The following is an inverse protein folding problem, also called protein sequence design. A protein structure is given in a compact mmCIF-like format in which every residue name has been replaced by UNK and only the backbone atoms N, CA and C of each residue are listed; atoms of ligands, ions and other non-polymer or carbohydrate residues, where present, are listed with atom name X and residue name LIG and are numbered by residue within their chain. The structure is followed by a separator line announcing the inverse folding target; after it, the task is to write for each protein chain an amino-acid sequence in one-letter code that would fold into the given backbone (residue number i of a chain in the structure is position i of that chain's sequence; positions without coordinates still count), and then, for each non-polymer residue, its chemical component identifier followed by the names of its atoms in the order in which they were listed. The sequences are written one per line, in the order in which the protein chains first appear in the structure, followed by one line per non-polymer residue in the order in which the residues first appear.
data_IF_409939682901
#
_entry.id   IF_409939682901
#
_cell.length_a   1.000
_cell.length_b   1.000
_cell.length_c   1.000
_cell.angle_alpha   90.00
_cell.angle_beta   90.00
_cell.angle_gamma   90.00
#
_symmetry.space_group_name_H-M   'P 1'
#
loop_
_entity.id
_entity.type
_entity.pdbx_description
1 polymer ?
#
# COMPACT_ATOMS: atom_id res chain seq x y z
N UNK A 1 -9.88 -8.33 -51.13
CA UNK A 1 -10.82 -7.91 -52.33
C UNK A 1 -12.36 -8.05 -51.75
N UNK A 2 -13.20 -7.10 -51.82
CA UNK A 2 -14.28 -6.20 -51.73
C UNK A 2 -13.76 -5.08 -50.52
N UNK A 3 -14.05 -3.73 -50.68
CA UNK A 3 -14.11 -2.83 -49.85
C UNK A 3 -16.15 -3.08 -49.89
N UNK A 4 -16.55 -2.33 -48.92
CA UNK A 4 -17.69 -1.99 -48.51
C UNK A 4 -18.05 -0.44 -47.97
N UNK A 5 -18.03 0.56 -48.39
CA UNK A 5 -18.54 2.15 -48.08
C UNK A 5 -20.05 2.31 -48.09
N UNK A 6 -19.98 2.63 -47.01
CA UNK A 6 -21.58 2.95 -46.10
C UNK A 6 -21.15 4.45 -46.38
N UNK A 7 -22.22 5.26 -46.63
CA UNK A 7 -22.02 6.90 -46.84
C UNK A 7 -22.62 7.40 -45.58
N UNK A 8 -22.31 8.51 -45.42
CA UNK A 8 -23.37 9.66 -44.59
C UNK A 8 -25.00 9.77 -44.93
N UNK A 9 -25.08 10.35 -43.63
CA UNK A 9 -26.49 10.88 -43.90
C UNK A 9 -26.51 12.19 -42.30
N UNK A 10 -26.10 13.28 -42.78
CA UNK A 10 -25.81 14.52 -41.79
C UNK A 10 -27.73 14.42 -41.57
N UNK A 11 -27.53 15.21 -40.11
CA UNK A 11 -28.83 15.80 -39.68
C UNK A 11 -28.48 17.23 -39.03
N UNK A 12 -28.49 18.61 -39.84
CA UNK A 12 -28.83 20.03 -39.37
C UNK A 12 -30.25 19.74 -38.80
N UNK A 13 -29.68 20.07 -36.81
CA UNK A 13 -30.79 20.57 -35.99
C UNK A 13 -30.40 22.23 -35.41
N UNK A 14 -31.41 23.08 -36.17
CA UNK A 14 -31.72 24.50 -36.59
C UNK A 14 -31.74 25.04 -34.99
N UNK A 15 -31.02 26.06 -34.36
CA UNK A 15 -31.19 26.13 -33.28
C UNK A 15 -32.02 27.34 -32.96
N UNK A 16 -33.37 27.01 -32.06
CA UNK A 16 -34.11 28.64 -31.84
C UNK A 16 -33.36 29.31 -30.54
N UNK A 17 -32.81 30.65 -30.97
CA UNK A 17 -32.70 31.34 -29.77
C UNK A 17 -33.74 32.02 -29.03
N UNK A 18 -34.31 31.76 -27.60
CA UNK A 18 -35.11 32.25 -26.98
C UNK A 18 -34.73 32.99 -26.42
N UNK A 19 -34.39 34.56 -26.55
CA UNK A 19 -34.25 35.36 -25.61
C UNK A 19 -35.28 35.89 -24.40
N UNK A 20 -34.89 35.33 -23.17
CA UNK A 20 -35.66 36.05 -21.67
C UNK A 20 -35.52 36.63 -21.11
N UNK A 21 -35.67 37.79 -21.35
CA UNK A 21 -35.10 39.19 -20.22
C UNK A 21 -36.01 39.00 -18.72
N UNK A 22 -36.03 38.42 -18.22
CA UNK A 22 -36.30 38.45 -16.31
C UNK A 22 -35.98 39.59 -15.45
N UNK A 23 -36.42 40.46 -15.77
CA UNK A 23 -36.24 41.60 -14.39
C UNK A 23 -36.03 41.37 -12.93
N UNK A 24 -35.48 40.81 -12.25
CA UNK A 24 -34.81 40.60 -11.07
C UNK A 24 -35.24 41.73 -10.14
N UNK A 25 -36.44 41.39 -9.46
CA UNK A 25 -36.41 42.69 -7.72
C UNK A 25 -35.27 42.74 -7.05
N UNK A 26 -35.01 44.26 -6.80
CA UNK A 26 -33.79 44.59 -6.12
C UNK A 26 -34.30 43.56 -4.36
N UNK A 27 -32.78 43.29 -4.24
CA UNK A 27 -32.47 42.08 -3.25
C UNK A 27 -32.28 43.19 -1.90
N UNK A 28 -32.67 42.79 -0.68
CA UNK A 28 -32.30 44.14 0.77
C UNK A 28 -30.55 43.79 1.06
N UNK A 29 -30.36 45.00 1.85
CA UNK A 29 -28.63 44.45 1.67
C UNK A 29 -28.29 43.42 2.85
N UNK A 30 -27.65 42.31 2.34
CA UNK A 30 -26.84 41.66 3.13
C UNK A 30 -26.49 41.63 4.02
N UNK A 31 -26.64 41.57 5.53
CA UNK A 31 -25.84 41.76 6.71
C UNK A 31 -24.63 41.16 6.47
N UNK A 32 -23.15 41.34 7.06
CA UNK A 32 -22.05 40.75 7.20
C UNK A 32 -22.32 39.13 7.63
N UNK A 33 -22.17 38.47 6.97
CA UNK A 33 -22.34 36.78 7.15
C UNK A 33 -20.45 37.08 7.90
N UNK A 34 -20.48 36.29 9.12
CA UNK A 34 -19.05 36.05 9.97
C UNK A 34 -19.05 34.74 9.50
N UNK A 35 -18.36 35.00 8.29
CA UNK A 35 -17.46 33.44 8.10
C UNK A 35 -16.51 33.12 8.81
N UNK A 36 -17.37 32.11 9.71
CA UNK A 36 -15.91 31.13 10.98
C UNK A 36 -14.97 30.46 9.79
N UNK A 37 -14.35 30.28 9.60
CA UNK A 37 -13.20 29.73 8.85
C UNK A 37 -13.63 28.39 9.48
N UNK A 38 -13.15 27.26 9.16
CA UNK A 38 -13.40 25.66 9.66
C UNK A 38 -11.60 25.60 9.90
N UNK A 39 -11.87 25.82 11.73
CA UNK A 39 -10.38 24.70 12.05
C UNK A 39 -10.34 23.80 11.42
N UNK A 40 -8.72 23.92 10.92
CA UNK A 40 -8.43 22.50 9.97
C UNK A 40 -8.00 21.43 11.26
N UNK A 41 -8.56 20.83 11.54
CA UNK A 41 -8.40 19.46 12.57
C UNK A 41 -7.23 18.78 11.89
N UNK A 42 -5.94 19.13 12.71
CA UNK A 42 -4.81 18.36 12.66
C UNK A 42 -4.79 17.35 12.74
N UNK A 43 -5.26 16.62 12.01
CA UNK A 43 -4.90 14.90 12.32
C UNK A 43 -3.39 14.91 13.13
N UNK A 44 -2.99 14.46 14.22
CA UNK A 44 -2.08 14.22 14.94
C UNK A 44 -0.87 13.41 14.06
N UNK A 45 0.00 13.90 13.40
CA UNK A 45 1.04 13.10 12.58
C UNK A 45 1.35 12.07 13.28
N UNK A 46 1.26 10.85 12.76
CA UNK A 46 1.51 9.86 13.36
C UNK A 46 3.12 9.76 13.56
N UNK A 47 3.65 9.50 14.61
CA UNK A 47 5.09 9.25 14.98
C UNK A 47 5.65 8.29 14.24
N UNK A 48 6.70 8.47 13.10
CA UNK A 48 7.39 7.86 12.40
C UNK A 48 8.45 6.99 12.90
N UNK A 49 8.46 5.71 13.21
CA UNK A 49 9.42 4.85 13.73
C UNK A 49 10.99 5.39 12.92
N UNK A 50 11.65 5.55 13.86
CA UNK A 50 13.28 5.88 13.27
C UNK A 50 14.37 4.52 13.34
N UNK A 51 13.85 3.36 13.89
CA UNK A 51 14.60 2.11 13.87
C UNK A 51 13.67 1.11 13.76
N UNK A 52 14.15 0.33 12.73
CA UNK A 52 14.20 -1.10 11.86
C UNK A 52 13.97 -1.80 13.58
N UNK A 53 14.59 -1.92 14.85
CA UNK A 53 14.03 -2.39 16.15
C UNK A 53 12.87 -1.99 16.96
N UNK A 54 12.37 -2.47 17.80
CA UNK A 54 11.41 -2.27 18.46
C UNK A 54 10.04 -2.00 17.98
N UNK A 55 9.65 -1.84 16.46
CA UNK A 55 8.47 -1.89 15.62
C UNK A 55 8.45 -2.78 15.56
N UNK A 56 6.73 -3.21 15.17
CA UNK A 56 5.71 -4.15 14.84
C UNK A 56 5.54 -3.66 13.29
N UNK A 57 5.91 -4.05 12.29
CA UNK A 57 5.93 -4.14 10.64
C UNK A 57 4.59 -4.78 10.80
N UNK A 58 4.12 -4.20 9.63
CA UNK A 58 2.70 -5.06 8.90
C UNK A 58 2.83 -4.49 7.40
N UNK A 59 3.32 -5.87 6.63
CA UNK A 59 3.56 -5.92 5.68
C UNK A 59 1.86 -5.40 4.75
N UNK A 60 2.65 -4.12 3.66
CA UNK A 60 1.22 -3.55 3.11
C UNK A 60 1.39 -4.44 1.55
N UNK A 61 2.66 -4.60 0.99
CA UNK A 61 2.89 -4.88 -0.59
C UNK A 61 4.25 -5.87 -0.34
N UNK A 62 4.00 -6.87 -1.36
CA UNK A 62 5.35 -7.74 -1.73
C UNK A 62 5.20 -8.12 -2.93
N UNK A 63 6.62 -8.77 -3.21
CA UNK A 63 6.59 -9.09 -5.38
C UNK A 63 6.23 -10.70 -4.85
N UNK A 64 5.32 -10.87 -5.60
CA UNK A 64 5.11 -12.30 -6.50
C UNK A 64 5.92 -13.00 -6.60
N UNK A 65 5.82 -14.39 -6.83
CA UNK A 65 7.01 -15.45 -8.02
C UNK A 65 6.89 -15.14 -9.06
N UNK A 66 6.23 -14.12 -9.43
CA UNK A 66 6.04 -13.78 -11.22
C UNK A 66 6.95 -12.33 -11.55
N UNK A 67 7.60 -11.55 -10.55
CA UNK A 67 7.52 -10.02 -10.58
C UNK A 67 6.79 -8.80 -10.16
N UNK A 68 5.17 -9.57 -9.93
CA UNK A 68 4.16 -8.40 -9.75
C UNK A 68 4.39 -8.23 -8.23
N UNK A 69 4.23 -6.74 -8.04
CA UNK A 69 3.51 -6.04 -6.83
C UNK A 69 2.25 -6.54 -6.47
N UNK A 70 2.19 -7.03 -5.41
CA UNK A 70 0.79 -7.10 -5.02
C UNK A 70 0.50 -7.13 -3.41
N UNK A 71 -0.61 -6.56 -3.35
CA UNK A 71 -1.00 -6.24 -1.77
C UNK A 71 -1.54 -7.62 -1.57
N UNK A 72 -0.74 -7.53 0.00
CA UNK A 72 -1.62 -8.59 1.04
C UNK A 72 -3.03 -8.95 1.18
N UNK A 73 -3.28 -10.34 0.80
CA UNK A 73 -4.73 -10.16 0.41
C UNK A 73 -5.65 -10.16 2.03
N UNK A 74 -7.15 -9.64 1.44
CA UNK A 74 -8.03 -9.47 2.83
C UNK A 74 -8.33 -10.47 3.39
N UNK A 75 -8.52 -10.24 4.69
CA UNK A 75 -8.22 -10.97 5.77
C UNK A 75 -7.20 -11.61 6.31
N UNK A 76 -5.82 -11.01 5.38
CA UNK A 76 -4.79 -12.14 5.95
C UNK A 76 -3.75 -10.08 6.69
N UNK A 77 -2.91 -11.04 7.99
CA UNK A 77 -2.26 -9.98 8.41
C UNK A 77 -0.81 -10.40 8.54
N UNK A 78 0.51 -10.40 8.02
CA UNK A 78 1.66 -10.59 7.87
C UNK A 78 2.40 -9.17 8.78
N UNK A 79 3.18 -9.77 9.80
CA UNK A 79 3.96 -8.70 10.85
C UNK A 79 5.23 -9.44 11.09
N UNK A 80 5.93 -8.48 11.08
CA UNK A 80 7.70 -8.69 11.43
C UNK A 80 7.58 -7.59 12.52
N UNK A 81 8.42 -8.00 13.59
CA UNK A 81 8.98 -6.99 14.61
C UNK A 81 10.39 -7.85 15.00
N UNK A 82 11.48 -6.77 14.73
CA UNK A 82 12.87 -7.10 14.49
C UNK A 82 12.82 -6.69 15.85
N UNK A 83 13.77 -7.67 16.79
CA UNK A 83 14.45 -7.92 18.06
C UNK A 83 15.73 -7.19 17.93
N UNK A 84 16.21 -6.63 19.23
CA UNK A 84 17.85 -6.12 19.17
C UNK A 84 18.63 -7.47 19.32
N UNK A 85 18.11 -8.32 19.55
CA UNK A 85 18.97 -9.54 19.84
C UNK A 85 19.19 -10.76 18.28
N UNK A 86 19.10 -9.51 17.47
CA UNK A 86 18.84 -10.74 16.51
C UNK A 86 17.65 -11.47 15.86
N UNK A 87 17.02 -11.52 16.49
CA UNK A 87 15.89 -12.46 16.20
C UNK A 87 14.39 -11.69 15.55
N UNK A 88 13.51 -11.94 14.37
CA UNK A 88 12.48 -11.65 13.65
C UNK A 88 11.21 -12.54 14.25
N UNK A 89 10.71 -12.01 15.26
CA UNK A 89 9.04 -12.55 15.30
C UNK A 89 7.65 -12.11 14.65
N UNK A 90 6.71 -12.77 14.20
CA UNK A 90 5.84 -12.40 13.30
C UNK A 90 5.30 -13.24 13.06
N UNK A 91 3.63 -12.76 11.95
CA UNK A 91 2.98 -14.12 11.24
C UNK A 91 3.02 -13.64 9.58
N UNK A 92 2.71 -15.02 9.19
CA UNK A 92 3.02 -15.28 7.45
C UNK A 92 1.52 -15.06 7.06
N UNK A 93 1.01 -14.94 7.89
CA UNK A 93 -0.68 -14.77 7.07
C UNK A 93 -1.38 -16.19 8.24
N UNK A 94 -0.96 -17.18 7.98
CA UNK A 94 -1.13 -18.15 8.24
C UNK A 94 -0.74 -18.66 9.72
N UNK A 95 0.70 -18.81 9.75
CA UNK A 95 1.54 -19.62 10.79
C UNK A 95 1.93 -17.85 11.46
N UNK A 96 2.21 -18.22 12.91
CA UNK A 96 3.51 -17.71 13.21
C UNK A 96 4.55 -18.46 13.00
N UNK A 97 6.16 -16.86 13.15
CA UNK A 97 7.35 -17.60 12.78
C UNK A 97 8.36 -16.96 13.40
N UNK A 98 9.63 -17.42 13.16
CA UNK A 98 10.97 -16.32 14.27
C UNK A 98 11.41 -16.98 13.21
N UNK A 99 12.52 -16.12 12.93
CA UNK A 99 13.67 -16.63 11.87
C UNK A 99 14.86 -15.65 12.95
N UNK A 100 16.32 -15.65 12.34
CA UNK A 100 17.68 -15.04 12.96
C UNK A 100 17.49 -14.05 11.65
N UNK A 101 18.38 -12.90 11.93
CA UNK A 101 19.00 -11.78 11.60
C UNK A 101 19.91 -11.19 11.69
N UNK A 102 21.09 -10.86 10.85
CA UNK A 102 21.93 -10.29 11.13
C UNK A 102 21.97 -8.85 10.25
N UNK A 103 22.56 -7.27 10.84
CA UNK A 103 22.88 -6.73 10.28
C UNK A 103 24.12 -6.55 10.07
N UNK A 104 24.58 -5.59 8.65
CA UNK A 104 26.29 -5.11 8.47
C UNK A 104 25.59 -3.50 7.92
N UNK A 105 27.11 -3.65 7.20
CA UNK A 105 27.37 -1.68 7.41
C UNK A 105 26.16 -1.57 5.65
N UNK A 106 25.99 -0.20 6.01
CA UNK A 106 25.46 -0.02 4.41
C UNK A 106 24.12 -0.58 4.81
N UNK A 107 22.93 -0.23 5.48
CA UNK A 107 21.74 -1.15 5.74
C UNK A 107 21.80 -2.94 5.11
N UNK A 108 22.84 -3.07 5.17
CA UNK A 108 22.32 -5.07 4.58
C UNK A 108 21.75 -5.64 5.23
N UNK A 109 21.07 -6.72 5.57
CA UNK A 109 20.29 -7.62 6.01
C UNK A 109 20.65 -8.88 5.78
N UNK A 110 20.57 -9.85 6.33
CA UNK A 110 20.51 -11.22 6.39
C UNK A 110 19.48 -11.45 6.77
N UNK A 111 19.13 -12.73 6.74
CA UNK A 111 17.99 -13.49 7.54
C UNK A 111 17.78 -15.03 7.11
N UNK A 112 17.72 -15.57 8.04
CA UNK A 112 17.82 -16.93 7.72
C UNK A 112 16.32 -17.33 7.58
N UNK A 113 16.39 -18.64 7.41
CA UNK A 113 15.02 -19.60 7.11
C UNK A 113 14.33 -19.42 8.12
N UNK A 114 13.28 -19.45 8.13
CA UNK A 114 11.83 -18.48 9.32
C UNK A 114 11.59 -20.38 10.01
N UNK A 115 11.64 -20.40 10.84
CA UNK A 115 10.88 -21.49 11.54
C UNK A 115 9.40 -20.98 11.56
N UNK A 116 8.77 -22.35 11.21
CA UNK A 116 7.10 -22.15 10.99
C UNK A 116 6.63 -23.35 11.47
N UNK A 117 5.44 -23.68 12.28
CA UNK A 117 5.02 -24.56 12.70
C UNK A 117 4.10 -25.22 11.91
N UNK A 118 4.25 -24.86 10.58
CA UNK A 118 3.08 -25.97 9.01
C UNK A 118 1.95 -26.30 9.36
N UNK A 119 1.34 -25.14 10.17
CA UNK A 119 0.06 -25.27 10.37
C UNK A 119 -1.05 -25.31 8.66
N UNK A 120 -2.14 -25.81 8.29
CA UNK A 120 -2.88 -25.77 6.81
C UNK A 120 -4.05 -24.39 7.55
N UNK A 121 -4.21 -23.05 6.73
CA UNK A 121 -4.98 -22.61 6.42
C UNK A 121 -5.69 -22.88 5.40
N UNK A 122 -7.20 -22.70 5.44
CA UNK A 122 -7.98 -22.63 4.20
C UNK A 122 -8.16 -21.11 3.98
N UNK A 123 -8.46 -19.97 4.96
CA UNK A 123 -8.77 -18.73 5.09
C UNK A 123 -8.22 -18.23 5.35
N UNK A 124 -7.93 -16.65 4.49
CA UNK A 124 -8.41 -16.47 3.30
C UNK A 124 -8.02 -17.24 1.88
N UNK A 125 -8.44 -17.61 1.28
CA UNK A 125 -8.41 -18.25 -0.17
C UNK A 125 -6.75 -17.69 -0.43
N UNK A 126 -5.99 -18.36 -1.36
CA UNK A 126 -4.61 -18.40 -1.29
C UNK A 126 -3.75 -17.62 0.36
N UNK A 127 -3.76 -17.84 1.15
CA UNK A 127 -2.95 -17.37 2.66
C UNK A 127 -2.11 -18.41 2.42
N UNK A 128 -1.83 -19.22 2.30
CA UNK A 128 -0.60 -20.49 2.20
C UNK A 128 0.70 -20.37 0.77
N UNK A 129 -0.36 -19.80 0.00
CA UNK A 129 0.45 -19.28 -1.16
C UNK A 129 1.75 -17.83 -0.92
N UNK A 130 0.59 -17.08 -0.51
CA UNK A 130 0.57 -15.79 0.27
C UNK A 130 2.04 -15.75 1.09
N UNK A 131 2.06 -16.73 2.17
CA UNK A 131 2.93 -17.11 3.52
C UNK A 131 3.94 -17.40 2.78
N UNK A 132 3.96 -18.49 1.45
CA UNK A 132 5.24 -19.35 1.39
C UNK A 132 6.23 -18.08 0.39
N UNK A 133 5.37 -17.04 -0.18
CA UNK A 133 5.90 -16.55 -1.07
C UNK A 133 7.09 -14.73 -0.11
N UNK A 134 6.04 -14.57 1.01
CA UNK A 134 7.06 -13.68 1.67
C UNK A 134 7.70 -14.12 2.65
N UNK A 135 8.08 -15.63 2.97
CA UNK A 135 9.17 -16.50 3.70
C UNK A 135 10.39 -16.27 2.67
N UNK A 136 10.11 -16.69 1.21
CA UNK A 136 11.14 -16.47 -0.12
C UNK A 136 11.62 -14.92 0.09
N UNK A 137 10.68 -14.03 -0.02
CA UNK A 137 10.76 -12.60 -0.20
C UNK A 137 12.37 -12.08 1.09
N UNK A 138 11.41 -12.49 2.17
CA UNK A 138 12.68 -12.55 3.38
C UNK A 138 13.35 -13.06 3.75
N UNK A 139 13.81 -14.16 2.87
CA UNK A 139 14.97 -14.41 2.83
C UNK A 139 15.96 -14.38 1.78
N UNK A 140 15.08 -13.55 0.59
CA UNK A 140 15.99 -12.62 -0.23
C UNK A 140 16.06 -11.44 -0.24
N UNK A 141 15.85 -11.18 1.13
CA UNK A 141 16.74 -10.01 1.68
C UNK A 141 18.42 -9.61 1.73
N UNK A 142 18.28 -8.83 1.32
CA UNK A 142 20.05 -7.87 0.62
C UNK A 142 20.38 -6.47 1.69
N UNK A 143 19.32 -5.49 1.64
CA UNK A 143 19.62 -4.08 1.83
C UNK A 143 18.00 -3.94 2.37
N UNK A 144 17.95 -2.61 3.32
CA UNK A 144 16.83 -2.24 3.94
C UNK A 144 16.45 -0.38 3.99
N UNK A 145 16.15 -0.21 3.59
CA UNK A 145 15.86 1.49 4.37
C UNK A 145 14.31 1.61 5.25
N UNK A 146 14.46 2.61 5.92
CA UNK A 146 13.35 3.27 6.38
C UNK A 146 13.07 4.55 5.95
N UNK A 147 11.92 4.81 5.12
CA UNK A 147 11.74 6.26 4.43
C UNK A 147 9.70 6.46 4.58
N UNK A 148 9.80 7.60 5.18
CA UNK A 148 8.23 8.05 5.27
C UNK A 148 7.57 7.36 6.04
N UNK A 149 8.26 6.75 7.28
CA UNK A 149 7.54 5.66 7.76
C UNK A 149 7.27 4.81 7.23
N UNK A 150 8.04 3.89 6.36
CA UNK A 150 7.41 2.92 5.82
C UNK A 150 9.11 1.82 5.88
N UNK A 151 9.00 0.65 6.38
CA UNK A 151 9.68 -0.22 5.41
C UNK A 151 9.99 -0.87 4.54
N UNK A 152 11.27 -0.73 3.82
CA UNK A 152 11.52 -0.81 2.38
C UNK A 152 12.73 -2.47 2.50
N UNK A 153 12.18 -3.44 2.35
CA UNK A 153 13.59 -4.19 2.22
C UNK A 153 13.35 -4.84 0.44
N UNK A 154 14.85 -4.69 -0.08
CA UNK A 154 15.47 -4.86 -1.03
C UNK A 154 16.18 -6.35 -1.09
N UNK A 155 16.06 -6.98 -2.35
CA UNK A 155 16.81 -7.73 -2.58
C UNK A 155 18.44 -7.89 -3.50
N UNK A 156 19.01 -8.74 -3.59
CA UNK A 156 20.23 -8.24 -4.44
C UNK A 156 20.41 -7.58 -5.61
N UNK A 157 19.74 -7.59 -6.20
CA UNK A 157 19.45 -7.06 -7.36
C UNK A 157 18.76 -5.08 -7.52
N UNK A 158 18.94 -5.34 -5.80
CA UNK A 158 17.90 -3.97 -5.69
C UNK A 158 16.98 -3.41 -6.04
N UNK A 159 15.82 -4.89 -6.04
CA UNK A 159 14.02 -4.54 -6.26
C UNK A 159 13.71 -4.68 -5.03
N UNK A 160 12.64 -3.44 -4.62
CA UNK A 160 12.21 -3.88 -3.68
C UNK A 160 11.00 -5.44 -3.45
N UNK A 161 11.07 -5.88 -2.67
CA UNK A 161 10.28 -7.14 -2.66
C UNK A 161 9.34 -7.22 -1.55
N UNK A 162 9.78 -6.40 -0.38
CA UNK A 162 8.70 -6.29 0.57
C UNK A 162 8.19 -4.65 0.93
N UNK A 163 7.21 -4.52 1.30
CA UNK A 163 7.19 -3.10 1.89
C UNK A 163 6.19 -2.99 3.49
N UNK A 164 6.52 -2.37 4.48
CA UNK A 164 5.78 -2.41 5.64
C UNK A 164 5.51 -1.05 5.66
N UNK A 165 4.20 -1.30 6.65
CA UNK A 165 4.09 -0.22 7.33
C UNK A 165 3.81 -0.29 8.58
N UNK A 166 4.28 0.60 9.73
CA UNK A 166 4.28 0.39 11.41
C UNK A 166 2.73 0.54 11.98
N UNK A 167 2.73 -1.14 12.73
CA UNK A 167 1.44 -1.35 13.21
C UNK A 167 1.26 -0.50 14.03
#
# INVERSE_FOLDING_TARGET
MKALHIACIGLVVLAVLVTGCTSQPPQPPASPVVTTAPTASVTPAVAVPASLTSTTWKLAWFDDTRGVWSKVAEGSTITATFLNEGRITGSGGCNGYSADYQLGNESRIFIRRPEVPGRLCQFPTGVMSQESVYFTDLMAADTYSITNGQLLIFNKENRTVLQFEPL
#
